data_IF_288570572470
#
_entry.id   IF_288570572470
#
_cell.length_a   1.000
_cell.length_b   1.000
_cell.length_c   1.000
_cell.angle_alpha   90.00
_cell.angle_beta   90.00
_cell.angle_gamma   90.00
#
_symmetry.space_group_name_H-M   'P 1'
#
loop_
_entity.id
_entity.type
_entity.pdbx_description
1 polymer ?
#
# COMPACT_ATOMS: atom_id res chain seq x y z
N UNK A 1 -18.31 -6.28 -3.26
CA UNK A 1 -16.69 -6.85 -3.80
C UNK A 1 -15.62 -6.62 -3.08
N UNK A 2 -15.15 -6.27 -2.10
CA UNK A 2 -13.92 -6.35 -1.44
C UNK A 2 -12.09 -6.13 -2.66
N UNK A 3 -11.35 -5.53 -2.09
CA UNK A 3 -10.43 -5.26 -2.97
C UNK A 3 -9.56 -6.69 -3.12
N UNK A 4 -9.58 -7.37 -2.16
CA UNK A 4 -8.73 -8.99 -2.06
C UNK A 4 -9.97 -9.45 -3.45
N UNK A 5 -10.86 -9.77 -3.24
CA UNK A 5 -12.01 -10.76 -3.88
C UNK A 5 -11.72 -10.30 -5.11
N UNK A 6 -12.07 -8.69 -5.68
CA UNK A 6 -11.71 -8.39 -7.40
C UNK A 6 -10.52 -8.52 -7.67
N UNK A 7 -8.71 -8.38 -6.61
CA UNK A 7 -7.62 -8.51 -6.89
C UNK A 7 -7.85 -9.67 -7.42
N UNK A 8 -8.23 -11.15 -6.61
CA UNK A 8 -8.49 -12.44 -6.68
C UNK A 8 -8.77 -13.03 -8.05
N UNK A 9 -10.35 -12.19 -8.18
CA UNK A 9 -10.88 -12.10 -9.58
C UNK A 9 -10.08 -12.28 -11.25
N UNK A 10 -9.84 -10.83 -11.30
CA UNK A 10 -9.06 -9.65 -11.64
C UNK A 10 -8.22 -9.89 -12.24
N UNK A 11 -6.80 -10.04 -11.52
CA UNK A 11 -5.44 -9.91 -11.67
C UNK A 11 -5.04 -11.04 -12.61
N UNK A 12 -5.88 -12.07 -13.20
CA UNK A 12 -4.77 -12.97 -13.93
C UNK A 12 -5.62 -12.67 -15.94
N UNK A 13 -6.66 -11.64 -15.95
CA UNK A 13 -7.23 -11.68 -17.03
C UNK A 13 -6.97 -9.70 -17.61
N UNK A 14 -6.02 -9.39 -18.21
CA UNK A 14 -5.62 -8.25 -18.83
C UNK A 14 -7.38 -7.62 -19.57
N UNK A 15 -8.04 -8.38 -19.50
CA UNK A 15 -9.75 -7.69 -20.22
C UNK A 15 -9.88 -6.80 -18.84
N UNK A 16 -9.64 -7.33 -17.66
CA UNK A 16 -10.28 -6.60 -16.37
C UNK A 16 -9.45 -5.41 -15.60
N UNK A 17 -8.35 -4.85 -16.21
CA UNK A 17 -7.21 -4.19 -15.75
C UNK A 17 -8.03 -2.92 -15.75
N UNK A 18 -9.48 -2.44 -16.15
CA UNK A 18 -9.45 -1.00 -15.47
C UNK A 18 -10.07 -1.59 -14.10
N UNK A 19 -10.70 -2.67 -13.94
CA UNK A 19 -11.79 -2.73 -13.19
C UNK A 19 -11.28 -3.18 -11.89
N UNK A 20 -10.12 -3.74 -12.10
CA UNK A 20 -8.45 -4.03 -10.88
C UNK A 20 -8.28 -3.00 -10.85
N UNK A 21 -7.89 -2.16 -11.52
CA UNK A 21 -7.38 -0.69 -10.92
C UNK A 21 -8.25 0.09 -10.51
N UNK A 22 -9.74 0.56 -10.66
CA UNK A 22 -11.07 1.38 -10.12
C UNK A 22 -10.82 0.61 -8.38
N UNK A 23 -10.94 -0.49 -8.35
CA UNK A 23 -11.05 -1.36 -7.11
C UNK A 23 -10.27 -1.34 -6.36
N UNK A 24 -8.83 -1.21 -6.58
CA UNK A 24 -7.62 -0.95 -6.22
C UNK A 24 -7.61 0.75 -5.41
N UNK A 25 -7.62 1.56 -6.23
CA UNK A 25 -7.75 3.09 -6.29
C UNK A 25 -9.00 3.14 -5.24
N UNK A 26 -10.51 2.86 -5.34
CA UNK A 26 -11.64 3.08 -4.42
C UNK A 26 -10.71 2.67 -3.12
N UNK A 27 -9.82 1.67 -3.20
CA UNK A 27 -9.56 1.00 -1.57
C UNK A 27 -8.89 2.12 -0.82
N UNK A 28 -7.99 2.34 -1.84
CA UNK A 28 -6.84 3.55 -1.72
C UNK A 28 -6.85 4.75 -1.36
N UNK A 29 -8.35 5.61 -1.58
CA UNK A 29 -8.88 6.19 -1.39
C UNK A 29 -9.42 6.19 0.13
N UNK A 30 -10.27 5.25 0.12
CA UNK A 30 -10.56 4.90 1.70
C UNK A 30 -9.74 4.83 2.86
N UNK A 31 -8.48 4.23 2.70
CA UNK A 31 -7.48 4.18 3.63
C UNK A 31 -6.70 5.32 3.55
N UNK A 32 -6.50 6.57 2.71
CA UNK A 32 -6.18 7.43 2.59
C UNK A 32 -7.08 8.88 3.44
N UNK A 33 -8.60 8.17 3.32
CA UNK A 33 -9.61 9.03 3.75
C UNK A 33 -9.05 8.78 5.26
N UNK A 34 -9.29 7.36 5.72
CA UNK A 34 -9.40 7.17 7.15
C UNK A 34 -8.14 7.40 7.88
N UNK A 35 -7.23 7.55 7.28
CA UNK A 35 -5.39 8.11 8.05
C UNK A 35 -5.60 9.69 8.42
N UNK A 36 -6.92 9.92 8.01
CA UNK A 36 -6.63 11.48 8.51
C UNK A 36 -7.36 11.95 10.21
N UNK A 37 -7.98 10.43 10.69
CA UNK A 37 -8.29 10.38 11.78
C UNK A 37 -7.06 10.28 12.73
N UNK A 38 -7.13 11.07 14.04
CA UNK A 38 -6.63 11.48 14.73
C UNK A 38 -5.78 10.41 15.19
N UNK A 39 -6.41 8.91 15.36
CA UNK A 39 -5.66 8.00 16.07
C UNK A 39 -4.58 7.33 15.37
N UNK A 40 -4.53 7.64 13.77
CA UNK A 40 -3.01 7.31 12.56
C UNK A 40 -2.16 8.72 12.81
N UNK A 41 -2.17 9.63 13.77
CA UNK A 41 -1.95 10.86 13.25
C UNK A 41 0.34 10.36 14.11
N UNK A 42 0.98 11.14 13.73
CA UNK A 42 2.60 10.45 13.68
C UNK A 42 2.58 11.21 14.87
N UNK A 43 1.82 12.37 15.45
CA UNK A 43 2.19 13.19 16.57
C UNK A 43 1.55 12.54 18.12
N UNK A 44 2.49 12.80 18.98
CA UNK A 44 1.53 12.80 20.00
C UNK A 44 2.31 12.46 21.75
N UNK A 45 2.04 11.23 22.45
CA UNK A 45 3.03 10.71 23.40
C UNK A 45 3.88 10.09 23.03
N UNK A 46 5.16 10.12 23.29
CA UNK A 46 6.85 8.93 22.50
C UNK A 46 6.66 7.79 23.64
N UNK A 47 5.91 7.26 23.75
CA UNK A 47 6.19 5.80 24.42
C UNK A 47 5.93 4.77 23.81
N UNK A 48 6.59 3.76 23.85
CA UNK A 48 6.51 2.01 22.91
C UNK A 48 4.98 1.80 22.78
N UNK A 49 4.54 1.66 24.06
CA UNK A 49 3.18 1.42 24.24
C UNK A 49 2.05 1.99 22.93
N UNK A 50 2.25 3.51 23.31
CA UNK A 50 1.59 4.39 22.24
C UNK A 50 2.07 4.08 20.46
N UNK A 51 3.18 4.18 20.41
CA UNK A 51 3.98 3.64 19.25
C UNK A 51 3.52 2.21 18.59
N UNK A 52 3.32 1.01 18.87
CA UNK A 52 2.90 -0.44 18.91
C UNK A 52 1.23 -0.08 19.08
N UNK A 53 0.80 0.33 19.83
CA UNK A 53 -0.82 0.68 19.41
C UNK A 53 -1.15 1.50 17.69
N UNK A 54 -0.56 2.33 17.50
CA UNK A 54 -0.84 3.10 16.55
C UNK A 54 0.13 1.96 14.93
N UNK A 55 0.68 1.67 15.56
CA UNK A 55 1.31 0.31 14.16
C UNK A 55 -0.11 -0.81 13.86
N UNK A 56 -0.56 -1.39 15.10
CA UNK A 56 -1.34 -2.01 15.02
C UNK A 56 -2.98 -1.91 14.68
N UNK A 57 -3.15 -0.27 14.44
CA UNK A 57 -4.56 0.78 14.13
C UNK A 57 -3.61 0.57 12.55
N UNK A 58 -2.71 0.67 12.48
CA UNK A 58 -2.34 0.92 11.08
C UNK A 58 -2.26 -0.19 10.34
N UNK A 59 -2.32 -1.55 11.04
CA UNK A 59 -1.94 -3.22 10.27
C UNK A 59 -3.81 -3.23 10.09
N UNK A 60 -4.50 -3.04 10.62
CA UNK A 60 -5.60 -3.26 11.18
C UNK A 60 -6.28 -2.59 9.42
N UNK A 61 -5.92 -1.35 9.51
CA UNK A 61 -6.29 -0.13 8.09
C UNK A 61 -6.19 -0.87 7.02
N UNK A 62 -4.71 -1.38 6.86
CA UNK A 62 -3.90 -1.41 5.92
C UNK A 62 -4.25 -3.56 5.43
N UNK A 63 -4.87 -3.86 5.96
CA UNK A 63 -4.65 -5.62 5.97
C UNK A 63 -5.27 -5.49 4.33
N UNK A 64 -6.31 -5.03 4.42
CA UNK A 64 -7.01 -5.61 2.63
C UNK A 64 -6.05 -4.94 1.66
N UNK A 65 -5.31 -4.22 1.76
CA UNK A 65 -4.59 -3.78 0.61
C UNK A 65 -3.54 -4.32 0.82
N UNK A 66 -2.58 -4.84 1.77
CA UNK A 66 -1.32 -5.60 1.80
C UNK A 66 -1.75 -6.71 1.30
N UNK A 67 -2.92 -7.69 1.87
CA UNK A 67 -3.35 -8.74 0.83
C UNK A 67 -3.29 -8.69 -1.02
N UNK A 68 -4.09 -7.46 -1.37
CA UNK A 68 -4.14 -7.01 -2.34
C UNK A 68 -2.95 -6.89 -3.19
N UNK A 69 -2.09 -6.24 -2.34
CA UNK A 69 -0.40 -6.12 -3.02
C UNK A 69 -0.12 -6.91 -2.99
N UNK A 70 0.20 -8.06 -2.48
CA UNK A 70 0.85 -9.80 -2.17
C UNK A 70 0.23 -9.96 -3.18
N UNK A 71 -0.68 -10.48 -3.91
CA UNK A 71 -1.83 -10.87 -4.95
C UNK A 71 -1.05 -10.43 -6.44
N UNK A 72 -1.29 -9.01 -6.16
CA UNK A 72 -0.34 -8.34 -7.08
C UNK A 72 0.93 -8.88 -7.81
N UNK A 73 1.63 -8.70 -6.98
CA UNK A 73 2.99 -8.74 -6.46
C UNK A 73 3.67 -10.26 -7.39
N UNK A 74 2.70 -10.90 -7.09
CA UNK A 74 2.96 -12.46 -7.29
C UNK A 74 1.93 -12.68 -9.05
N UNK A 75 0.99 -12.33 -9.25
CA UNK A 75 0.43 -12.73 -10.50
C UNK A 75 0.25 -11.34 -11.44
N UNK A 76 0.84 -10.18 -11.13
CA UNK A 76 0.28 -9.01 -12.22
C UNK A 76 1.24 -9.10 -13.84
N UNK A 77 -0.03 -8.92 -14.35
CA UNK A 77 0.89 -8.75 -15.93
C UNK A 77 1.70 -7.32 -15.79
N UNK A 78 2.32 -6.86 -17.09
CA UNK A 78 2.86 -5.45 -17.20
C UNK A 78 1.38 -4.80 -17.30
N UNK A 79 0.18 -5.63 -17.69
CA UNK A 79 -1.10 -4.12 -18.02
C UNK A 79 -1.45 -3.99 -16.59
N UNK A 80 -0.82 -4.92 -15.74
CA UNK A 80 -1.67 -4.25 -14.25
C UNK A 80 -0.92 -3.78 -13.40
N UNK A 81 0.78 -3.20 -14.28
CA UNK A 81 1.65 -2.81 -12.72
C UNK A 81 0.97 -1.42 -12.33
N UNK A 82 0.43 -0.67 -13.21
CA UNK A 82 -0.42 0.78 -12.80
C UNK A 82 -1.19 0.25 -11.31
N UNK A 83 -1.72 -0.56 -11.29
CA UNK A 83 -3.19 -0.91 -10.24
C UNK A 83 -1.42 -1.58 -8.95
N UNK A 84 -0.76 -2.54 -9.17
CA UNK A 84 0.46 -2.50 -8.08
C UNK A 84 1.03 -1.49 -7.42
N UNK A 85 1.26 -0.48 -8.21
CA UNK A 85 2.15 0.62 -7.66
C UNK A 85 1.59 1.95 -6.98
N UNK A 86 0.01 1.64 -7.35
CA UNK A 86 -0.91 2.84 -7.00
C UNK A 86 -0.72 3.67 -5.82
N UNK A 87 -1.04 2.30 -4.87
CA UNK A 87 -0.71 2.53 -2.99
C UNK A 87 0.32 2.82 -2.87
N UNK A 88 1.40 2.09 -3.06
CA UNK A 88 2.73 2.68 -2.41
C UNK A 88 3.74 4.08 -2.32
N UNK A 89 3.09 3.96 -4.14
CA UNK A 89 3.26 5.42 -4.32
C UNK A 89 2.56 6.63 -3.48
N UNK A 90 0.96 6.39 -4.22
CA UNK A 90 -0.22 7.58 -3.07
C UNK A 90 0.47 7.83 -2.01
N UNK A 91 0.79 6.75 -1.01
CA UNK A 91 0.80 6.88 0.67
C UNK A 91 2.21 7.38 0.75
N UNK A 92 3.49 6.48 -0.38
CA UNK A 92 4.64 7.53 -0.38
C UNK A 92 4.84 9.24 -0.59
N UNK A 93 3.47 9.41 -1.87
CA UNK A 93 3.69 11.28 -1.69
C UNK A 93 3.07 11.67 -0.63
N UNK A 94 2.09 11.11 -0.05
CA UNK A 94 1.63 11.72 1.25
C UNK A 94 1.97 11.95 2.46
N UNK A 95 3.04 11.19 2.59
CA UNK A 95 4.32 10.95 3.76
C UNK A 95 5.19 11.85 3.28
N UNK A 96 5.24 12.20 2.08
CA UNK A 96 6.60 13.08 1.86
C UNK A 96 5.96 14.44 2.16
N UNK A 97 4.66 14.82 2.22
CA UNK A 97 3.97 16.08 2.60
C UNK A 97 4.33 16.62 3.44
N UNK A 98 4.23 15.51 4.81
CA UNK A 98 3.65 16.23 6.24
C UNK A 98 5.07 16.71 6.95
N UNK A 99 5.12 17.50 6.59
CA UNK A 99 6.27 18.62 7.05
C UNK A 99 5.78 18.79 8.66
N UNK A 100 7.16 18.80 9.36
CA UNK A 100 7.04 19.58 11.09
C UNK A 100 7.24 18.21 12.08
N UNK A 101 7.15 18.57 13.14
CA UNK A 101 7.34 18.18 14.73
C UNK A 101 6.47 16.85 14.92
N UNK A 102 7.23 15.60 14.23
CA UNK A 102 6.19 14.35 14.39
C UNK A 102 6.78 13.55 15.62
N UNK A 103 5.81 13.19 16.90
CA UNK A 103 6.73 12.16 17.48
C UNK A 103 6.95 10.74 16.97
N UNK A 104 6.23 10.25 15.93
CA UNK A 104 6.69 9.09 15.61
C UNK A 104 6.99 8.70 13.72
N UNK A 105 7.62 9.48 13.25
CA UNK A 105 7.85 9.90 12.04
C UNK A 105 8.16 8.61 10.85
N UNK A 106 8.18 7.54 11.54
CA UNK A 106 8.42 6.24 10.85
C UNK A 106 6.52 6.07 10.65
N UNK A 107 5.91 6.65 11.01
CA UNK A 107 4.50 6.26 10.92
C UNK A 107 3.79 6.27 9.59
N UNK A 108 4.53 7.64 9.44
CA UNK A 108 3.90 8.55 8.06
C UNK A 108 4.49 7.64 6.75
N UNK A 109 5.62 6.83 7.07
CA UNK A 109 6.21 6.21 5.47
C UNK A 109 5.42 4.19 5.75
N UNK A 110 5.02 4.52 7.19
CA UNK A 110 4.57 2.84 7.02
C UNK A 110 3.48 2.12 6.38
N UNK A 111 2.56 3.01 6.06
CA UNK A 111 1.33 2.32 4.78
C UNK A 111 2.21 2.38 3.63
N UNK A 112 3.44 2.95 2.75
CA UNK A 112 4.27 2.78 1.50
C UNK A 112 5.25 1.86 1.98
N UNK A 113 5.84 1.55 3.06
CA UNK A 113 6.81 0.56 2.98
C UNK A 113 5.99 -0.74 2.89
N UNK A 114 4.77 -0.77 3.85
CA UNK A 114 4.19 -1.90 4.48
C UNK A 114 3.94 -2.86 3.07
N UNK A 115 2.73 -2.15 2.04
CA UNK A 115 2.81 -2.30 1.29
C UNK A 115 4.02 -2.64 -0.10
N UNK A 116 4.81 -2.04 -0.06
CA UNK A 116 5.98 -1.84 -0.82
C UNK A 116 6.58 -3.56 -0.68
N UNK A 117 6.38 -4.06 0.67
CA UNK A 117 6.97 -4.91 0.98
C UNK A 117 6.26 -6.31 0.79
N UNK A 118 5.02 -5.82 0.87
CA UNK A 118 4.27 -7.13 0.77
C UNK A 118 4.00 -7.35 -0.80
N UNK A 119 4.04 -6.51 -1.58
CA UNK A 119 4.07 -6.50 -2.92
C UNK A 119 5.60 -7.33 -3.25
N UNK A 120 6.31 -6.54 -2.95
CA UNK A 120 8.01 -6.83 -3.47
C UNK A 120 8.23 -8.31 -2.67
N UNK A 121 8.15 -8.87 -1.44
CA UNK A 121 8.42 -10.20 -1.17
C UNK A 121 7.76 -10.98 -2.09
N UNK A 122 6.40 -10.77 -2.55
CA UNK A 122 5.17 -11.41 -3.43
C UNK A 122 6.17 -11.95 -4.50
N UNK A 123 6.37 -10.87 -5.40
CA UNK A 123 7.25 -10.69 -6.56
C UNK A 123 8.58 -11.51 -6.85
N UNK A 124 9.00 -11.34 -5.91
CA UNK A 124 10.74 -12.01 -5.64
C UNK A 124 10.31 -13.70 -5.21
N UNK A 125 9.42 -13.86 -4.57
CA UNK A 125 8.80 -15.45 -4.42
C UNK A 125 8.39 -15.91 -5.57
N UNK A 126 7.73 -15.05 -6.59
CA UNK A 126 7.54 -15.70 -7.96
C UNK A 126 8.07 -15.55 -8.90
N UNK A 127 9.33 -14.87 -8.42
CA UNK A 127 10.08 -14.65 -9.90
C UNK A 127 9.75 -13.58 -10.79
N UNK A 128 8.85 -12.53 -10.39
CA UNK A 128 8.29 -11.91 -11.17
C UNK A 128 8.93 -10.66 -10.82
N UNK A 129 10.32 -10.55 -11.74
CA UNK A 129 11.17 -9.30 -11.15
C UNK A 129 11.26 -7.60 -11.92
N UNK A 130 10.11 -8.08 -13.13
CA UNK A 130 9.03 -7.35 -13.66
C UNK A 130 8.15 -6.36 -12.61
N UNK A 131 7.71 -6.52 -11.84
CA UNK A 131 6.88 -6.43 -10.73
C UNK A 131 7.54 -5.48 -9.82
N UNK A 132 8.53 -6.18 -9.61
CA UNK A 132 9.79 -5.70 -8.57
C UNK A 132 10.11 -4.44 -8.75
N UNK A 133 10.66 -4.91 -10.15
CA UNK A 133 11.72 -3.21 -10.84
C UNK A 133 10.53 -2.19 -10.77
N UNK A 134 8.76 -2.83 -10.97
CA UNK A 134 7.92 -1.14 -11.24
C UNK A 134 7.48 -0.90 -9.64
N UNK A 135 8.05 -1.33 -8.32
CA UNK A 135 7.70 -1.42 -7.29
C UNK A 135 8.74 -0.68 -6.91
N UNK A 136 10.02 -1.02 -7.30
CA UNK A 136 11.16 0.22 -6.86
C UNK A 136 11.09 1.48 -6.89
N UNK A 137 10.89 1.13 -9.00
CA UNK A 137 10.71 3.02 -9.01
C UNK A 137 9.74 3.87 -8.85
N UNK A 138 8.70 3.23 -8.03
CA UNK A 138 7.44 3.82 -7.86
C UNK A 138 7.91 4.37 -6.18
N UNK A 139 8.70 3.75 -5.53
CA UNK A 139 9.15 3.88 -4.20
C UNK A 139 10.37 5.67 -3.97
N UNK A 140 10.88 5.77 -5.75
CA UNK A 140 11.76 6.42 -5.61
C UNK A 140 11.11 7.85 -6.20
N UNK A 141 10.02 7.87 -6.42
CA UNK A 141 9.29 9.41 -6.60
C UNK A 141 9.71 9.73 -7.92
N UNK A 142 9.56 8.65 -9.13
CA UNK A 142 10.05 9.01 -10.51
C UNK A 142 8.83 9.21 -10.92
#
# INVERSE_FOLDING_TARGET
>A
MNVVASTRRFVADDRWRLRLFESVAAETRRVATALQDPQFSAQGTRSDDEFRRRVAALDELLVDLFHAEALLGRWSTAAMRDSLTLAPKRFADGAGEGGGNTAFPALQWYPALSLSYAGGVAAVAAESYGALVALMHARVGT
#
